data_IF_785868771110
#
_entry.id   IF_785868771110
#
_cell.length_a   1.000
_cell.length_b   1.000
_cell.length_c   1.000
_cell.angle_alpha   90.00
_cell.angle_beta   90.00
_cell.angle_gamma   90.00
#
_symmetry.space_group_name_H-M   'P 1'
#
loop_
_entity.id
_entity.type
_entity.pdbx_description
1 polymer ?
#
# COMPACT_ATOMS: atom_id res chain seq x y z
N UNK A 1 9.04 -11.79 -4.12
CA UNK A 1 9.09 -11.70 -5.43
C UNK A 1 9.39 -10.06 -6.35
N UNK A 2 10.48 -9.53 -6.56
CA UNK A 2 10.94 -8.37 -7.22
C UNK A 2 10.00 -8.11 -8.38
N UNK A 3 8.91 -7.68 -8.36
CA UNK A 3 8.57 -7.52 -9.87
C UNK A 3 8.40 -5.43 -10.72
N UNK A 4 9.03 -5.77 -11.50
CA UNK A 4 9.76 -4.78 -12.11
C UNK A 4 7.99 -3.99 -13.02
N UNK A 5 7.85 -2.58 -13.02
CA UNK A 5 6.82 -2.27 -13.38
C UNK A 5 6.87 -1.53 -15.38
N UNK A 6 6.06 -1.45 -15.71
CA UNK A 6 6.30 -0.77 -16.96
C UNK A 6 6.72 0.76 -17.05
N UNK A 7 6.31 1.42 -15.64
CA UNK A 7 7.09 2.85 -15.56
C UNK A 7 8.49 3.28 -14.79
N UNK A 8 9.89 1.64 -14.51
CA UNK A 8 10.46 2.09 -14.36
C UNK A 8 10.62 1.75 -12.71
N UNK A 9 9.51 1.30 -12.02
CA UNK A 9 9.39 1.48 -10.90
C UNK A 9 9.49 -0.14 -10.11
N UNK A 10 10.50 -0.57 -9.14
CA UNK A 10 10.17 -1.51 -8.41
C UNK A 10 9.13 -1.81 -6.96
N UNK A 11 8.47 -3.26 -7.43
CA UNK A 11 7.41 -3.44 -5.90
C UNK A 11 8.37 -4.05 -5.15
N UNK A 12 8.42 -3.48 -3.84
CA UNK A 12 9.19 -3.63 -2.92
C UNK A 12 8.64 -4.64 -1.98
N UNK A 13 6.89 -4.21 -1.89
CA UNK A 13 5.88 -4.91 -1.29
C UNK A 13 4.59 -4.84 -1.24
N UNK A 14 3.81 -5.49 -0.95
CA UNK A 14 2.39 -5.40 -1.15
C UNK A 14 1.87 -5.52 0.29
N UNK A 15 0.70 -4.35 0.16
CA UNK A 15 -0.16 -4.23 1.13
C UNK A 15 -1.55 -4.91 0.85
N UNK A 16 -2.09 -5.77 1.85
CA UNK A 16 -3.54 -6.38 1.27
C UNK A 16 -4.33 -6.99 2.30
N UNK A 17 -5.73 -5.78 2.09
CA UNK A 17 -6.98 -5.77 3.12
C UNK A 17 -7.63 -6.63 3.02
N UNK A 18 -7.89 -8.09 3.08
CA UNK A 18 -8.72 -9.36 2.83
C UNK A 18 -10.04 -9.43 3.81
N UNK A 19 -11.40 -8.92 3.37
CA UNK A 19 -12.32 -8.40 4.27
C UNK A 19 -12.41 -7.48 5.15
N UNK A 20 -11.58 -6.41 4.82
CA UNK A 20 -11.50 -5.57 5.41
C UNK A 20 -12.44 -3.92 5.42
N UNK A 21 -13.09 -3.33 5.74
CA UNK A 21 -14.16 -2.17 5.06
C UNK A 21 -13.08 -1.33 4.82
N UNK A 22 -12.88 -0.58 3.63
CA UNK A 22 -11.75 0.73 3.70
C UNK A 22 -12.75 1.94 4.00
N UNK A 23 -13.78 1.83 4.60
CA UNK A 23 -14.42 3.13 5.48
C UNK A 23 -13.69 3.48 6.92
N UNK A 24 -13.13 2.09 7.42
CA UNK A 24 -12.30 1.87 8.54
C UNK A 24 -10.45 2.40 8.23
N UNK A 25 -9.96 2.73 9.22
CA UNK A 25 -8.58 3.37 8.96
C UNK A 25 -7.94 1.92 10.36
N UNK A 26 -8.16 1.55 11.02
CA UNK A 26 -7.52 0.73 11.54
C UNK A 26 -7.58 -0.88 11.38
N UNK A 27 -6.86 -1.17 10.12
CA UNK A 27 -6.65 -2.31 8.87
C UNK A 27 -5.29 -2.73 8.90
N UNK A 28 -5.15 -3.82 9.12
CA UNK A 28 -3.44 -4.17 9.07
C UNK A 28 -3.03 -4.09 8.05
N UNK A 29 -2.86 -4.75 6.86
CA UNK A 29 -2.50 -3.76 5.29
C UNK A 29 -2.47 -2.15 5.15
N UNK A 30 -3.40 -1.61 5.75
CA UNK A 30 -3.01 0.46 5.73
C UNK A 30 -2.17 0.38 6.51
N UNK A 31 -2.23 -0.26 8.01
CA UNK A 31 -1.20 0.22 8.95
C UNK A 31 0.63 -0.04 8.76
N UNK A 32 0.38 -1.40 7.98
CA UNK A 32 1.64 -1.87 7.71
C UNK A 32 2.40 -0.75 6.47
N UNK A 33 1.57 -0.41 5.75
CA UNK A 33 1.99 0.51 4.48
C UNK A 33 2.33 1.82 5.24
N UNK A 34 1.36 2.42 5.78
CA UNK A 34 2.01 3.59 6.81
C UNK A 34 3.00 3.38 7.62
N UNK A 35 3.39 2.42 8.18
CA UNK A 35 4.28 1.79 8.84
C UNK A 35 5.91 2.24 8.27
N UNK A 36 5.62 1.60 6.65
CA UNK A 36 6.77 1.58 6.05
C UNK A 36 6.47 2.98 5.32
N UNK A 37 6.20 3.79 5.27
CA UNK A 37 6.49 5.05 4.58
C UNK A 37 6.26 5.62 5.51
N UNK A 38 6.85 5.29 6.73
CA UNK A 38 7.35 6.67 7.98
C UNK A 38 8.78 5.83 8.29
N UNK A 39 8.90 4.78 7.80
CA UNK A 39 10.33 4.12 7.89
C UNK A 39 11.17 4.11 6.87
N UNK A 40 10.34 5.44 5.78
CA UNK A 40 11.37 5.57 4.70
C UNK A 40 11.77 4.17 3.57
N UNK A 41 11.05 3.27 3.70
CA UNK A 41 11.14 2.49 3.13
C UNK A 41 10.39 2.05 1.50
N UNK A 42 9.46 3.21 1.15
CA UNK A 42 8.51 3.36 -0.17
C UNK A 42 8.48 4.82 -0.01
N UNK A 43 8.81 5.29 -1.48
CA UNK A 43 8.90 6.65 -1.86
C UNK A 43 7.42 6.66 -2.40
N UNK A 44 6.66 6.02 -3.11
CA UNK A 44 5.31 5.84 -3.45
C UNK A 44 4.73 4.70 -3.60
N UNK A 45 3.09 4.95 -3.89
CA UNK A 45 2.15 3.95 -3.62
C UNK A 45 1.23 3.51 -4.69
N UNK A 46 1.27 2.57 -5.40
CA UNK A 46 0.16 2.10 -6.66
C UNK A 46 -1.18 1.67 -5.82
N UNK A 47 -2.17 1.79 -5.86
CA UNK A 47 -3.36 1.79 -5.70
C UNK A 47 -4.46 1.94 -6.95
N UNK A 48 -5.64 1.15 -6.97
CA UNK A 48 -6.18 0.83 -7.98
C UNK A 48 -6.92 2.54 -7.89
N UNK A 49 -7.18 3.10 -7.20
CA UNK A 49 -7.97 4.17 -6.66
C UNK A 49 -7.40 4.97 -5.01
N UNK A 50 -7.59 6.25 -4.94
CA UNK A 50 -7.45 6.71 -3.61
C UNK A 50 -8.32 6.11 -2.21
N UNK A 51 -9.69 6.38 -2.63
CA UNK A 51 -10.43 5.42 -2.08
C UNK A 51 -10.05 3.64 -1.45
N UNK A 52 -9.57 3.41 -1.75
CA UNK A 52 -8.29 2.18 -1.21
C UNK A 52 -7.43 2.67 -0.52
N UNK A 53 -7.12 3.50 0.06
CA UNK A 53 -6.44 4.19 1.03
C UNK A 53 -7.46 4.52 2.70
N UNK A 54 -8.67 5.55 1.67
CA UNK A 54 -9.70 5.76 2.95
C UNK A 54 -10.61 6.86 2.08
N UNK A 55 -11.95 6.03 2.61
CA UNK A 55 -13.01 6.95 1.59
C UNK A 55 -13.34 8.04 2.57
#
# INVERSE_FOLDING_TARGET
>A
MIANTKDGHEIVAEFLDDGYSGARLDRPGLDALRDSAEAGMIEAIWCLSPDRLAR
#
